data_IF_835295477939
#
_entry.id   IF_835295477939
#
_cell.length_a   1.000
_cell.length_b   1.000
_cell.length_c   1.000
_cell.angle_alpha   90.00
_cell.angle_beta   90.00
_cell.angle_gamma   90.00
#
_symmetry.space_group_name_H-M   'P 1'
#
loop_
_entity.id
_entity.type
_entity.pdbx_description
1 polymer ?
#
# COMPACT_ATOMS: atom_id res chain seq x y z
N UNK A 1 -6.57 -4.14 4.53
CA UNK A 1 -5.81 -4.62 2.82
C UNK A 1 -4.93 -5.61 2.65
N UNK A 2 -5.02 -6.28 2.06
CA UNK A 2 -3.91 -7.43 2.14
C UNK A 2 -2.39 -7.16 1.42
N UNK A 3 -1.32 -7.23 1.85
CA UNK A 3 -0.30 -7.06 0.40
C UNK A 3 -0.15 -8.39 -0.22
N UNK A 4 -0.11 -8.38 -1.45
CA UNK A 4 -0.24 -9.30 -2.33
C UNK A 4 1.11 -9.92 -2.68
N UNK A 5 2.36 -9.01 -3.03
CA UNK A 5 3.62 -8.96 -3.57
C UNK A 5 4.19 -7.46 -3.19
N UNK A 6 5.65 -8.11 -2.88
CA UNK A 6 6.73 -6.56 -3.08
C UNK A 6 7.62 -6.77 -4.60
N UNK A 7 7.64 -5.83 -5.21
CA UNK A 7 8.94 -5.83 -6.35
C UNK A 7 9.74 -4.92 -6.12
N UNK A 8 10.96 -4.60 -6.08
CA UNK A 8 12.08 -4.31 -6.36
C UNK A 8 12.74 -3.62 -7.51
N UNK A 9 12.82 -2.84 -8.05
CA UNK A 9 13.89 -2.42 -9.16
C UNK A 9 14.98 -1.35 -8.55
N UNK A 10 16.37 -1.26 -9.71
CA UNK A 10 17.51 -0.80 -9.44
C UNK A 10 17.19 0.66 -8.79
N UNK A 11 15.94 1.03 -8.86
CA UNK A 11 15.74 2.39 -8.09
C UNK A 11 14.60 2.60 -7.67
N UNK A 12 13.49 1.83 -7.51
CA UNK A 12 12.06 2.19 -6.75
C UNK A 12 11.83 0.78 -6.48
N UNK A 13 11.01 0.50 -5.02
CA UNK A 13 10.38 -0.33 -4.58
C UNK A 13 8.82 -0.25 -4.17
N UNK A 14 7.97 -1.22 -4.72
CA UNK A 14 6.60 -0.74 -4.95
C UNK A 14 6.20 -2.07 -4.48
N UNK A 15 4.81 -1.79 -3.86
CA UNK A 15 4.01 -3.29 -2.97
C UNK A 15 2.51 -3.30 -3.59
N UNK A 16 2.58 -4.29 -3.85
CA UNK A 16 0.87 -4.42 -4.89
C UNK A 16 -0.32 -5.03 -3.37
N UNK A 17 -1.42 -4.42 -3.37
CA UNK A 17 -2.27 -4.67 -2.15
C UNK A 17 -3.58 -4.91 -2.71
N UNK A 18 -4.38 -5.58 -2.60
CA UNK A 18 -5.89 -5.95 -2.83
C UNK A 18 -7.01 -4.94 -2.15
N UNK A 19 -7.60 -4.30 -2.91
CA UNK A 19 -8.25 -3.55 -2.37
C UNK A 19 -9.33 -3.42 -2.99
N UNK A 20 -11.00 -3.67 -2.42
CA UNK A 20 -11.94 -3.68 -3.26
C UNK A 20 -12.33 -4.84 -4.42
N UNK A 21 -11.45 -5.84 -4.40
CA UNK A 21 -11.42 -6.85 -5.42
C UNK A 21 -10.21 -6.19 -6.42
N UNK A 22 -9.43 -4.99 -6.49
CA UNK A 22 -8.73 -4.78 -7.15
C UNK A 22 -7.05 -4.55 -6.54
N UNK A 23 -6.49 -4.41 -7.52
CA UNK A 23 -5.19 -4.55 -6.95
C UNK A 23 -4.64 -3.04 -7.07
N UNK A 24 -3.72 -2.90 -6.51
CA UNK A 24 -3.23 -1.35 -6.63
C UNK A 24 -1.86 -1.37 -6.03
N UNK A 25 -1.18 -0.95 -6.96
CA UNK A 25 0.58 -0.93 -6.82
C UNK A 25 0.86 0.54 -5.94
N UNK A 26 1.19 0.54 -4.74
CA UNK A 26 2.28 1.45 -4.33
C UNK A 26 3.75 1.22 -4.33
N UNK A 27 4.31 2.62 -4.40
CA UNK A 27 5.68 3.15 -4.20
C UNK A 27 5.89 3.47 -2.81
N UNK A 28 6.91 2.58 -2.48
CA UNK A 28 7.45 2.85 -1.11
C UNK A 28 9.36 2.57 -1.08
N UNK A 29 9.43 3.39 0.24
CA UNK A 29 10.82 3.58 0.62
C UNK A 29 11.34 2.18 0.67
N UNK A 30 12.56 2.35 0.72
CA UNK A 30 13.44 1.19 1.36
C UNK A 30 13.21 0.40 2.17
N UNK A 31 12.75 1.38 3.08
CA UNK A 31 12.70 1.25 5.04
C UNK A 31 11.22 0.50 4.90
N UNK A 32 10.18 0.97 4.08
CA UNK A 32 8.82 0.73 4.24
C UNK A 32 9.07 -0.96 3.57
N UNK A 33 9.38 -0.98 2.01
CA UNK A 33 10.03 -2.37 2.00
C UNK A 33 10.47 -3.33 2.25
N UNK A 34 11.40 -2.99 3.12
CA UNK A 34 12.51 -3.46 4.03
C UNK A 34 11.19 -4.42 5.34
N UNK A 35 10.52 -3.47 6.11
CA UNK A 35 9.02 -4.04 6.88
C UNK A 35 8.25 -4.49 6.17
N UNK A 36 7.93 -4.14 5.13
CA UNK A 36 6.73 -5.05 4.17
C UNK A 36 6.87 -6.87 3.62
N UNK A 37 6.04 -7.55 3.88
CA UNK A 37 6.10 -8.59 3.71
C UNK A 37 5.06 -9.15 2.62
N UNK A 38 4.64 -9.75 1.57
CA UNK A 38 3.51 -10.48 0.97
C UNK A 38 2.82 -11.31 1.94
N UNK A 39 1.31 -10.84 2.57
CA UNK A 39 0.72 -11.65 3.54
C UNK A 39 0.29 -10.35 4.54
N UNK A 40 1.42 -9.24 4.69
CA UNK A 40 1.22 -8.35 5.66
C UNK A 40 -0.27 -7.19 5.54
N UNK A 41 -0.86 -6.52 6.74
CA UNK A 41 -1.73 -6.49 6.28
C UNK A 41 -1.61 -4.36 6.25
N UNK A 42 -2.35 -3.47 5.46
CA UNK A 42 -1.56 -1.93 5.14
C UNK A 42 -3.50 -1.59 5.71
N UNK A 43 -3.36 -0.27 5.99
CA UNK A 43 -4.35 0.53 5.69
C UNK A 43 -4.67 1.07 4.35
N UNK A 44 -5.69 1.09 3.59
CA UNK A 44 -6.15 2.12 2.34
C UNK A 44 -7.04 3.03 2.28
N UNK A 45 -6.79 4.37 2.38
CA UNK A 45 -7.35 5.26 2.23
C UNK A 45 -7.79 5.44 0.83
N UNK A 46 -9.01 5.66 0.04
CA UNK A 46 -9.35 6.60 -1.18
C UNK A 46 -9.88 7.70 -0.86
N UNK A 47 -9.40 8.55 -1.77
CA UNK A 47 -9.84 10.13 -1.53
C UNK A 47 -10.33 10.43 -3.17
N UNK A 48 -11.16 11.38 -2.60
CA UNK A 48 -12.25 12.04 -4.13
C UNK A 48 -10.70 12.94 -4.75
N UNK A 49 -10.78 12.64 -5.33
CA UNK A 49 -9.68 13.63 -6.66
C UNK A 49 -10.46 14.67 -7.26
N UNK A 50 -9.13 15.65 -7.11
CA UNK A 50 -9.40 16.88 -8.33
C UNK A 50 -9.86 16.54 -9.52
N UNK A 51 -10.97 16.77 -10.06
CA UNK A 51 -11.17 16.46 -11.72
C UNK A 51 -12.00 15.20 -11.55
N UNK A 52 -12.21 14.91 -10.45
CA UNK A 52 -13.39 13.52 -10.23
C UNK A 52 -12.30 12.30 -10.50
N UNK A 53 -11.05 12.31 -10.22
CA UNK A 53 -10.56 10.58 -10.11
C UNK A 53 -9.94 10.75 -8.75
N UNK A 54 -10.23 9.08 -8.69
CA UNK A 54 -10.00 8.82 -7.20
C UNK A 54 -8.41 8.68 -7.22
N UNK A 55 -8.13 9.10 -5.58
CA UNK A 55 -6.43 8.58 -5.33
C UNK A 55 -6.36 8.17 -4.15
N UNK A 56 -5.43 7.57 -4.02
CA UNK A 56 -4.83 6.42 -2.75
C UNK A 56 -3.75 6.47 -2.03
N UNK A 57 -4.42 6.44 -0.90
CA UNK A 57 -2.39 6.55 0.08
C UNK A 57 -2.93 5.23 0.84
N UNK A 58 -1.61 5.07 1.58
CA UNK A 58 -1.98 3.71 2.49
C UNK A 58 -1.03 3.94 3.69
N UNK A 59 -0.83 3.02 4.58
CA UNK A 59 -0.30 3.51 5.91
C UNK A 59 -0.43 2.15 6.83
N UNK A 60 0.30 2.09 7.83
CA UNK A 60 0.59 1.01 8.92
C UNK A 60 -0.68 0.56 9.87
N UNK A 61 -1.46 -0.56 9.77
CA UNK A 61 -2.24 -0.67 10.68
C UNK A 61 -1.92 0.15 11.67
N UNK A 62 -3.12 0.69 12.51
CA UNK A 62 -3.00 1.32 13.72
C UNK A 62 -3.40 0.32 14.99
N UNK A 63 -2.24 -0.52 15.69
CA UNK A 63 -2.72 -1.21 16.79
C UNK A 63 -3.60 0.01 17.89
N UNK A 64 -4.63 -0.50 18.30
CA UNK A 64 -5.39 0.07 19.17
C UNK A 64 -4.21 0.19 20.80
N UNK A 65 -4.30 1.14 21.14
CA UNK A 65 -3.53 0.98 22.27
C UNK A 65 -4.67 0.53 23.50
N UNK A 66 -4.18 -0.70 24.26
CA UNK A 66 -5.06 -0.83 25.15
C UNK A 66 -4.90 0.03 26.57
#
# INVERSE_FOLDING_TARGET
STVTQTRATSRYCYMDVVWDGRTLDFPVSKEDFSAISAGDEVLVTEYDGFWGAPYYTWDYPQEEAD
#
